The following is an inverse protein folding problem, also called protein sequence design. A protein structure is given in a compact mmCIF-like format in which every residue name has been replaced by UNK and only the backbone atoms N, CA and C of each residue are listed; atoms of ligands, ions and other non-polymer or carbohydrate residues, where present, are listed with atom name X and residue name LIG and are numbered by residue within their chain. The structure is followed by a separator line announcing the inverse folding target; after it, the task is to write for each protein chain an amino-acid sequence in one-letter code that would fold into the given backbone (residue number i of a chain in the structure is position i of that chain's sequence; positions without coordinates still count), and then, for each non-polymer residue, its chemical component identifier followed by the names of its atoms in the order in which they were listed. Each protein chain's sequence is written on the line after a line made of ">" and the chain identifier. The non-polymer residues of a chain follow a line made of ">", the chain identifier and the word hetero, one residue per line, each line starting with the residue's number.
data_IF_325955104245
#
_entry.id   IF_325955104245
#
_cell.length_a   1.000
_cell.length_b   1.000
_cell.length_c   1.000
_cell.angle_alpha   90.00
_cell.angle_beta   90.00
_cell.angle_gamma   90.00
#
_symmetry.space_group_name_H-M   'P 1'
#
loop_
_entity.id
_entity.type
_entity.pdbx_description
1 polymer ?
#
# COMPACT_ATOMS: atom_id res chain seq x y z
N UNK A 1 -18.95 18.81 15.16
CA UNK A 1 -18.59 17.63 14.04
C UNK A 1 -19.31 16.50 14.46
N UNK A 2 -19.26 15.70 13.38
CA UNK A 2 -19.89 13.97 13.15
C UNK A 2 -19.37 13.45 14.18
N UNK A 3 -20.13 12.71 15.03
CA UNK A 3 -19.51 11.46 15.99
C UNK A 3 -18.08 10.67 15.38
N UNK A 4 -18.31 10.54 13.95
CA UNK A 4 -16.98 9.76 13.24
C UNK A 4 -16.09 10.57 13.08
N UNK A 5 -16.22 12.05 12.97
CA UNK A 5 -14.98 13.00 12.95
C UNK A 5 -14.55 13.28 13.55
N UNK A 6 -14.68 13.19 14.76
CA UNK A 6 -14.27 13.19 16.12
C UNK A 6 -13.66 12.03 16.58
N UNK A 7 -13.40 11.08 16.33
CA UNK A 7 -13.06 9.97 16.67
C UNK A 7 -11.50 9.88 15.33
N UNK A 8 -11.85 10.28 14.59
CA UNK A 8 -10.69 10.60 13.45
C UNK A 8 -9.77 11.51 14.05
N UNK A 9 -9.97 12.24 14.74
CA UNK A 9 -9.13 13.32 15.26
C UNK A 9 -8.75 12.91 16.52
N UNK A 10 -9.49 12.01 17.14
CA UNK A 10 -9.06 11.78 18.06
C UNK A 10 -7.32 10.49 18.10
N UNK A 11 -8.21 9.84 17.54
CA UNK A 11 -6.94 8.73 16.98
C UNK A 11 -5.67 9.28 16.16
N UNK A 12 -6.07 10.21 15.79
CA UNK A 12 -4.63 10.98 15.07
C UNK A 12 -3.86 11.76 15.95
N UNK A 13 -4.52 12.14 16.58
CA UNK A 13 -3.71 12.86 17.79
C UNK A 13 -2.72 11.58 18.81
N UNK A 14 -3.65 10.58 19.30
CA UNK A 14 -3.00 9.77 20.11
C UNK A 14 -2.06 8.88 18.89
N UNK A 15 -2.12 8.92 17.20
CA UNK A 15 -0.81 7.88 17.11
C UNK A 15 0.74 9.22 16.69
N UNK A 16 0.24 10.23 17.33
CA UNK A 16 1.61 11.20 16.96
C UNK A 16 2.15 11.16 18.66
N UNK A 17 1.17 11.43 19.21
CA UNK A 17 1.62 11.19 20.99
C UNK A 17 1.96 9.68 21.13
N UNK A 18 2.25 8.64 21.05
CA UNK A 18 2.18 7.42 20.90
C UNK A 18 3.71 7.11 19.75
N UNK A 19 4.24 7.58 18.97
CA UNK A 19 4.95 6.98 17.83
C UNK A 19 5.80 7.74 18.15
N UNK A 20 7.15 8.06 17.87
CA UNK A 20 8.24 8.76 17.57
C UNK A 20 7.78 8.67 16.05
N UNK A 21 7.65 9.94 15.51
CA UNK A 21 7.11 9.93 13.88
C UNK A 21 8.50 10.57 13.21
N UNK A 22 9.35 10.20 12.29
CA UNK A 22 10.28 10.64 11.85
C UNK A 22 9.98 10.35 10.09
N UNK A 23 10.51 11.99 9.28
CA UNK A 23 10.01 11.03 7.87
C UNK A 23 11.95 11.22 7.29
N UNK A 24 11.82 10.51 6.05
CA UNK A 24 13.25 10.52 5.25
C UNK A 24 12.79 10.78 4.02
N UNK A 25 13.49 10.96 2.83
CA UNK A 25 13.06 11.33 1.57
C UNK A 25 13.98 10.26 0.26
N UNK A 26 13.60 10.60 -0.69
CA UNK A 26 14.71 10.02 -1.54
C UNK A 26 13.78 10.03 -2.95
N UNK A 27 14.55 9.84 -4.41
CA UNK A 27 14.02 10.27 -5.09
C UNK A 27 14.37 8.98 -6.62
N UNK A 28 13.55 9.01 -7.43
CA UNK A 28 13.54 7.25 -7.88
C UNK A 28 12.98 8.08 -9.49
N UNK A 29 14.29 7.74 -10.61
CA UNK A 29 13.93 8.03 -11.58
C UNK A 29 12.51 6.65 -12.14
N UNK A 30 11.78 7.18 -12.84
CA UNK A 30 10.52 6.57 -13.30
C UNK A 30 10.25 6.35 -14.59
N UNK A 31 11.44 6.51 -15.71
CA UNK A 31 11.54 6.94 -16.82
C UNK A 31 11.71 4.99 -17.35
N UNK A 32 12.42 4.52 -16.64
CA UNK A 32 12.68 3.03 -17.27
C UNK A 32 10.86 2.23 -17.06
N UNK A 33 10.02 2.81 -15.94
CA UNK A 33 9.04 2.13 -15.73
C UNK A 33 7.93 2.59 -16.36
N UNK A 34 7.88 4.23 -16.92
CA UNK A 34 7.02 4.73 -17.71
C UNK A 34 7.11 3.93 -19.01
N UNK A 35 8.33 3.47 -19.90
CA UNK A 35 8.66 2.61 -21.10
C UNK A 35 7.92 1.05 -20.80
N UNK A 36 8.30 0.60 -20.19
CA UNK A 36 7.49 -0.62 -19.81
C UNK A 36 6.43 -0.57 -19.80
N UNK A 37 5.28 -0.12 -19.19
CA UNK A 37 4.45 0.30 -19.15
C UNK A 37 3.30 0.94 -20.65
N UNK A 38 4.22 1.36 -21.70
CA UNK A 38 3.65 1.80 -22.93
C UNK A 38 4.09 0.62 -24.02
N UNK A 39 5.63 -0.13 -23.42
CA UNK A 39 5.39 -1.36 -24.25
C UNK A 39 4.76 -2.71 -23.88
N UNK A 40 3.83 -3.23 -22.89
CA UNK A 40 3.40 -4.05 -22.39
C UNK A 40 2.03 -3.61 -21.92
N UNK A 41 1.71 -2.43 -21.85
CA UNK A 41 0.72 -2.17 -21.10
C UNK A 41 -0.90 -2.62 -22.34
N UNK A 42 -0.77 -2.69 -23.65
CA UNK A 42 -1.56 -3.48 -24.13
C UNK A 42 -1.55 -4.73 -24.33
N UNK A 43 -0.39 -5.33 -24.00
CA UNK A 43 -0.20 -7.07 -24.18
C UNK A 43 -1.24 -7.60 -22.31
N UNK A 44 -0.78 -6.46 -21.45
CA UNK A 44 -1.31 -6.98 -20.27
C UNK A 44 -2.77 -6.73 -20.15
N UNK A 45 -3.31 -5.61 -21.30
CA UNK A 45 -4.65 -5.45 -20.97
C UNK A 45 -5.16 -6.60 -21.66
N UNK A 46 -4.76 -6.69 -22.76
CA UNK A 46 -5.30 -8.21 -23.51
C UNK A 46 -5.56 -9.17 -22.68
N UNK A 47 -4.28 -10.01 -21.90
CA UNK A 47 -3.85 -10.93 -20.84
C UNK A 47 -4.53 -11.19 -19.88
N UNK A 48 -4.71 -10.06 -19.22
CA UNK A 48 -5.36 -10.18 -17.75
C UNK A 48 -6.52 -9.40 -17.60
N UNK A 49 -7.34 -8.75 -18.47
CA UNK A 49 -8.42 -7.77 -18.33
C UNK A 49 -8.41 -6.72 -17.42
N UNK A 50 -6.95 -6.28 -16.98
CA UNK A 50 -6.62 -4.90 -16.15
C UNK A 50 -5.66 -4.22 -16.93
N UNK A 51 -5.77 -3.08 -16.26
CA UNK A 51 -5.09 -1.74 -16.93
C UNK A 51 -3.94 -1.78 -16.11
N UNK A 52 -2.28 -2.05 -16.51
CA UNK A 52 -1.29 -2.16 -15.97
C UNK A 52 -1.28 -0.73 -15.12
N UNK A 53 -1.16 -0.83 -14.28
CA UNK A 53 -0.85 0.77 -13.28
C UNK A 53 0.37 1.43 -12.33
N UNK A 54 0.68 2.04 -12.05
CA UNK A 54 1.94 2.36 -11.46
C UNK A 54 2.04 1.53 -9.93
N UNK A 55 0.67 1.08 -9.39
CA UNK A 55 0.01 0.61 -7.83
C UNK A 55 0.96 -0.42 -7.94
N UNK A 56 0.76 -1.56 -9.07
CA UNK A 56 1.54 -2.84 -9.06
C UNK A 56 3.31 -3.07 -8.20
N UNK A 57 3.75 -1.97 -9.00
CA UNK A 57 5.29 -1.53 -9.39
C UNK A 57 4.90 -1.32 -7.76
N UNK A 58 4.83 -0.09 -7.10
CA UNK A 58 5.19 -0.18 -5.97
C UNK A 58 4.78 -1.03 -4.61
N UNK A 59 3.09 -1.24 -4.45
CA UNK A 59 3.13 -2.49 -3.84
C UNK A 59 4.23 -3.89 -3.87
N UNK A 60 4.83 -3.99 -5.14
CA UNK A 60 5.72 -5.13 -4.67
C UNK A 60 7.12 -5.24 -4.61
N UNK A 61 7.36 -4.00 -5.15
CA UNK A 61 8.94 -2.98 -4.39
C UNK A 61 8.52 -3.24 -2.80
N UNK A 62 7.62 -2.45 -2.36
CA UNK A 62 7.90 -2.35 -1.08
C UNK A 62 7.45 -3.73 -0.14
N UNK A 63 6.50 -4.82 -0.59
CA UNK A 63 6.73 -6.14 -0.45
C UNK A 63 8.07 -6.93 -0.44
N UNK A 64 8.96 -6.62 -1.64
CA UNK A 64 10.30 -6.91 -1.25
C UNK A 64 11.01 -6.17 -0.34
N UNK A 65 10.97 -5.03 -0.54
CA UNK A 65 11.73 -4.25 0.86
C UNK A 65 10.97 -4.25 2.16
N UNK A 66 9.77 -4.80 3.07
CA UNK A 66 9.83 -5.80 4.11
C UNK A 66 10.13 -7.22 3.88
N UNK A 67 10.39 -7.61 3.01
CA UNK A 67 10.32 -8.72 3.41
C UNK A 67 12.31 -8.89 3.79
N UNK A 68 13.17 -8.00 3.08
CA UNK A 68 14.49 -7.64 3.38
C UNK A 68 14.29 -7.19 4.37
N UNK A 69 13.81 -6.56 5.27
CA UNK A 69 13.64 -5.22 6.36
C UNK A 69 12.62 -6.00 7.36
N UNK A 70 12.02 -6.70 7.84
CA UNK A 70 10.82 -7.43 8.47
C UNK A 70 10.89 -6.52 9.50
N UNK A 71 12.27 -5.41 9.92
CA UNK A 71 11.64 -4.58 11.33
C UNK A 71 10.69 -3.65 10.69
N UNK A 72 10.15 -3.55 9.59
CA UNK A 72 9.36 -2.51 9.15
C UNK A 72 7.90 -3.60 9.01
N UNK A 73 7.70 -4.52 8.79
CA UNK A 73 6.83 -5.45 9.29
C UNK A 73 6.42 -5.20 10.58
N UNK A 74 7.16 -5.31 11.17
CA UNK A 74 7.18 -5.53 13.02
C UNK A 74 6.32 -4.65 13.43
N UNK A 75 5.03 -4.96 14.51
CA UNK A 75 4.27 -3.84 15.55
C UNK A 75 4.95 -3.45 16.66
N UNK A 76 4.75 -2.71 17.37
CA UNK A 76 5.32 -2.85 18.50
C UNK A 76 4.30 -2.87 19.51
N UNK A 77 3.63 -4.06 20.73
CA UNK A 77 2.47 -4.18 21.40
C UNK A 77 3.04 -3.79 22.47
N UNK A 78 2.82 -2.95 23.55
CA UNK A 78 3.19 -2.36 24.50
C UNK A 78 5.22 -2.43 24.82
N UNK A 79 5.41 -3.45 25.45
CA UNK A 79 6.98 -3.29 25.38
C UNK A 79 7.67 -4.34 24.43
N UNK A 80 6.70 -5.60 23.67
CA UNK A 80 6.95 -6.50 23.01
C UNK A 80 7.21 -5.98 21.52
N UNK A 81 7.99 -6.50 20.47
CA UNK A 81 7.68 -6.28 19.00
C UNK A 81 7.79 -7.81 18.42
N UNK A 82 6.69 -7.47 17.57
CA UNK A 82 5.72 -8.26 17.26
C UNK A 82 6.10 -8.36 15.54
N UNK A 83 7.00 -9.36 15.09
CA UNK A 83 7.06 -9.71 13.81
C UNK A 83 6.08 -10.40 13.11
N UNK A 84 5.91 -10.14 12.18
CA UNK A 84 4.67 -10.61 11.18
C UNK A 84 5.58 -11.61 9.89
N UNK A 85 5.13 -12.64 9.43
CA UNK A 85 5.71 -13.31 8.28
C UNK A 85 4.79 -13.04 7.48
N UNK A 86 3.77 -12.62 7.61
CA UNK A 86 3.18 -12.12 6.04
C UNK A 86 2.69 -10.42 5.35
N UNK A 87 2.65 -10.29 4.60
CA UNK A 87 2.67 -9.01 4.15
C UNK A 87 1.32 -8.56 3.40
N UNK A 88 0.73 -7.44 4.45
CA UNK A 88 -0.39 -7.11 4.42
C UNK A 88 0.04 -5.62 3.79
N UNK A 89 -0.73 -5.23 2.87
CA UNK A 89 -0.76 -3.07 2.62
C UNK A 89 -1.70 -2.96 2.33
N UNK A 90 -1.77 -1.75 3.63
CA UNK A 90 -2.90 -1.01 3.65
C UNK A 90 -2.82 0.09 2.19
N UNK A 91 -3.82 0.61 1.30
CA UNK A 91 -3.86 1.12 0.34
C UNK A 91 -4.89 2.24 0.49
N UNK A 92 -4.27 3.56 0.47
CA UNK A 92 -5.32 4.70 0.37
C UNK A 92 -5.76 4.86 -0.67
N UNK A 93 -7.25 4.79 -0.81
CA UNK A 93 -8.08 5.23 -1.98
C UNK A 93 -9.00 6.54 -1.26
N UNK A 94 -9.29 7.15 -2.74
CA UNK A 94 -10.40 8.26 -2.49
C UNK A 94 -11.48 8.05 -2.63
N UNK A 95 -12.62 8.07 -2.00
CA UNK A 95 -14.00 8.03 -2.27
C UNK A 95 -14.77 8.89 -1.65
N UNK A 96 -16.07 9.12 -2.21
CA UNK A 96 -17.06 10.15 -2.39
C UNK A 96 -17.35 10.65 -0.66
N UNK A 97 -17.62 9.77 -0.03
CA UNK A 97 -17.53 10.51 1.12
C UNK A 97 -16.14 10.61 2.11
N UNK A 98 -15.10 10.16 1.72
CA UNK A 98 -14.24 10.94 1.99
C UNK A 98 -12.88 9.72 1.85
N UNK A 99 -11.68 9.53 2.51
CA UNK A 99 -10.70 8.60 2.32
C UNK A 99 -10.71 7.22 3.28
N UNK A 100 -10.60 6.47 2.42
CA UNK A 100 -10.74 4.85 3.05
C UNK A 100 -9.38 4.34 2.47
N UNK A 101 -9.17 3.34 3.67
CA UNK A 101 -7.81 2.72 3.46
C UNK A 101 -8.15 1.23 3.24
N UNK A 102 -7.98 0.47 2.60
CA UNK A 102 -8.78 -1.02 2.18
C UNK A 102 -6.94 -2.09 2.57
N UNK A 103 -7.11 -2.88 2.80
CA UNK A 103 -5.98 -3.76 2.96
C UNK A 103 -5.82 -4.88 1.62
N UNK A 104 -4.66 -4.90 1.10
CA UNK A 104 -4.22 -5.66 0.05
C UNK A 104 -3.90 -6.74 0.96
N UNK A 105 -3.90 -8.24 1.21
CA UNK A 105 -3.55 -9.45 2.20
C UNK A 105 -3.04 -10.47 1.13
N UNK A 106 -1.67 -10.46 1.87
CA UNK A 106 -0.91 -11.74 0.86
C UNK A 106 0.01 -11.13 0.08
N UNK A 107 0.36 -9.73 0.16
CA UNK A 107 0.89 -9.36 -1.02
C UNK A 107 2.43 -10.04 -1.48
N UNK A 108 3.29 -11.27 -0.61
CA UNK A 108 3.94 -11.42 -0.61
C UNK A 108 3.31 -12.31 -2.28
N UNK A 109 2.54 -13.27 -1.92
CA UNK A 109 2.29 -14.46 -2.95
C UNK A 109 1.23 -13.53 -4.36
N UNK A 110 1.24 -12.23 -4.18
CA UNK A 110 0.72 -11.83 -5.74
C UNK A 110 1.02 -11.35 -6.42
N UNK A 111 0.86 -11.44 -7.96
CA UNK A 111 1.55 -11.05 -9.39
C UNK A 111 1.33 -9.77 -9.30
N UNK A 112 1.69 -8.74 -10.33
CA UNK A 112 1.06 -7.61 -10.55
C UNK A 112 0.08 -7.54 -10.71
N UNK A 113 -0.72 -8.53 -12.03
CA UNK A 113 -1.79 -8.53 -12.20
C UNK A 113 -3.27 -8.42 -11.04
N UNK A 114 -2.70 -9.24 -10.29
CA UNK A 114 -3.36 -9.39 -9.10
C UNK A 114 -3.45 -8.25 -7.85
N UNK A 115 -2.41 -7.59 -7.83
CA UNK A 115 -2.39 -6.50 -7.33
C UNK A 115 -3.61 -5.59 -7.81
N UNK A 116 -3.11 -5.52 -9.11
CA UNK A 116 -4.12 -4.17 -9.54
C UNK A 116 -5.76 -4.63 -9.95
N UNK A 117 -6.17 -5.92 -10.03
CA UNK A 117 -7.38 -6.55 -9.97
C UNK A 117 -8.04 -6.38 -8.64
N UNK A 118 -7.07 -6.64 -7.30
CA UNK A 118 -8.13 -6.77 -6.05
C UNK A 118 -7.53 -4.80 -5.61
N UNK A 119 -6.98 -4.15 -6.11
CA UNK A 119 -6.98 -2.74 -6.01
C UNK A 119 -7.90 -1.90 -6.43
N UNK A 120 -8.73 -2.65 -8.15
CA UNK A 120 -9.89 -1.64 -8.86
C UNK A 120 -10.86 -2.13 -8.00
N UNK A 121 -10.97 -3.66 -7.29
CA UNK A 121 -12.36 -4.29 -6.57
C UNK A 121 -12.66 -3.31 -5.42
N UNK A 122 -11.27 -3.18 -5.06
CA UNK A 122 -11.22 -2.15 -3.51
C UNK A 122 -11.58 -0.48 -3.65
N UNK A 123 -11.48 -0.28 -5.07
CA UNK A 123 -11.83 1.16 -5.41
C UNK A 123 -13.42 1.72 -5.15
N UNK A 124 -14.09 0.26 -6.13
CA UNK A 124 -15.39 0.81 -5.75
C UNK A 124 -16.17 1.02 -4.69
#
# INVERSE_FOLDING_TARGET
>A
MSRMRIRIADRLKEAQNTNAMLTTFNEIDMSGYMKLRKEYGDLFLKKHDVKLGFMSGFVKAATLALKDQPVVNAVIDGKDMVYRDFVDISVAVSAPKGLVVPVLRNCQDMEMHDVEKEIVKLSQ
#
